data_IF_496880677182
#
_entry.id   IF_496880677182
#
_cell.length_a   1.000
_cell.length_b   1.000
_cell.length_c   1.000
_cell.angle_alpha   90.00
_cell.angle_beta   90.00
_cell.angle_gamma   90.00
#
_symmetry.space_group_name_H-M   'P 1'
#
loop_
_entity.id
_entity.type
_entity.pdbx_description
1 polymer ?
#
# COMPACT_ATOMS: atom_id res chain seq x y z
N UNK A 1 -36.68 -7.33 22.17
CA UNK A 1 -35.94 -6.41 21.46
C UNK A 1 -34.42 -6.63 21.30
N UNK A 2 -33.95 -7.43 20.36
CA UNK A 2 -32.87 -7.92 19.63
C UNK A 2 -32.19 -6.96 18.70
N UNK A 3 -31.14 -6.20 19.83
CA UNK A 3 -30.08 -5.20 19.28
C UNK A 3 -29.26 -6.21 18.09
N UNK A 4 -29.38 -6.71 17.01
CA UNK A 4 -28.34 -7.25 15.91
C UNK A 4 -27.17 -5.78 15.28
N UNK A 5 -26.07 -6.31 16.73
CA UNK A 5 -24.61 -5.69 16.48
C UNK A 5 -24.50 -6.18 14.78
N UNK A 6 -24.68 -6.08 13.74
CA UNK A 6 -24.36 -6.39 12.77
C UNK A 6 -22.70 -5.85 13.09
N UNK A 7 -21.72 -6.64 13.68
CA UNK A 7 -20.16 -6.46 13.65
C UNK A 7 -19.73 -6.96 12.10
N UNK A 8 -20.41 -5.87 11.32
CA UNK A 8 -19.57 -6.32 9.76
C UNK A 8 -18.13 -6.20 10.27
N UNK A 9 -17.73 -7.64 9.61
CA UNK A 9 -16.08 -7.82 10.00
C UNK A 9 -15.46 -7.31 9.05
N UNK A 10 -15.36 -6.17 10.00
CA UNK A 10 -13.87 -5.35 9.93
C UNK A 10 -12.23 -5.83 9.70
N UNK A 11 -12.39 -6.74 8.50
CA UNK A 11 -11.20 -7.60 7.64
C UNK A 11 -10.28 -8.03 8.84
N UNK A 12 -9.31 -7.68 8.39
CA UNK A 12 -7.59 -7.96 9.42
C UNK A 12 -6.78 -6.36 9.83
N UNK A 13 -7.46 -6.06 11.18
CA UNK A 13 -6.58 -4.68 11.32
C UNK A 13 -5.32 -4.62 10.90
N UNK A 14 -4.95 -3.24 9.79
CA UNK A 14 -3.56 -3.78 9.54
C UNK A 14 -2.93 -4.39 9.06
N UNK A 15 -3.74 -5.15 7.46
CA UNK A 15 -2.96 -6.33 7.32
C UNK A 15 -1.95 -5.96 6.49
N UNK A 16 -1.97 -4.75 5.70
CA UNK A 16 -0.85 -4.85 4.89
C UNK A 16 0.50 -4.00 5.49
N UNK A 17 0.33 -3.69 6.60
CA UNK A 17 1.42 -3.48 7.54
C UNK A 17 2.24 -3.98 7.65
N UNK A 18 1.43 -5.24 8.40
CA UNK A 18 2.01 -6.28 9.26
C UNK A 18 2.81 -7.51 7.80
N UNK A 19 1.55 -7.24 6.80
CA UNK A 19 2.02 -8.26 5.48
C UNK A 19 3.64 -6.99 5.03
N UNK A 20 3.79 -6.22 5.32
CA UNK A 20 5.01 -5.91 5.02
C UNK A 20 6.17 -5.35 5.82
N UNK A 21 5.65 -5.24 6.87
CA UNK A 21 6.43 -5.68 7.91
C UNK A 21 7.50 -7.33 8.15
N UNK A 22 6.76 -7.93 8.18
CA UNK A 22 6.83 -9.73 7.80
C UNK A 22 7.70 -9.85 6.43
N UNK A 23 8.07 -8.58 5.34
CA UNK A 23 9.08 -9.23 5.08
C UNK A 23 10.46 -7.86 5.26
N UNK A 24 11.47 -9.05 5.12
CA UNK A 24 13.00 -8.51 6.02
C UNK A 24 13.13 -6.92 5.96
N UNK A 25 13.40 -7.10 3.97
CA UNK A 25 13.92 -5.84 3.12
C UNK A 25 12.78 -4.36 3.61
N UNK A 26 11.68 -4.71 3.31
CA UNK A 26 10.73 -3.26 3.87
C UNK A 26 10.87 -3.22 4.79
N UNK A 27 11.04 -4.51 6.20
CA UNK A 27 10.55 -4.05 7.72
C UNK A 27 12.00 -2.98 7.59
N UNK A 28 13.17 -2.78 7.49
CA UNK A 28 14.19 -1.79 7.88
C UNK A 28 14.02 -0.54 7.26
N UNK A 29 12.74 -0.41 6.18
CA UNK A 29 12.94 0.79 5.59
C UNK A 29 11.45 1.48 6.12
N UNK A 30 10.82 0.78 6.59
CA UNK A 30 9.22 1.25 7.31
C UNK A 30 10.36 1.66 8.76
N UNK A 31 9.64 3.11 9.09
CA UNK A 31 10.57 3.60 10.19
C UNK A 31 9.11 4.06 10.98
N UNK A 32 9.22 4.18 12.60
CA UNK A 32 8.01 4.38 13.41
C UNK A 32 7.41 5.41 12.49
N UNK A 33 7.61 6.21 11.89
CA UNK A 33 6.52 7.33 11.46
C UNK A 33 5.61 6.87 10.40
N UNK A 34 6.57 5.82 9.63
CA UNK A 34 5.74 5.78 8.40
C UNK A 34 4.06 4.41 9.03
N UNK A 35 4.56 3.56 9.71
CA UNK A 35 3.71 2.40 10.46
C UNK A 35 2.94 3.32 10.79
N UNK A 36 2.49 4.47 11.59
CA UNK A 36 1.19 5.47 11.74
C UNK A 36 0.14 5.94 10.67
N UNK A 37 1.21 6.25 9.40
CA UNK A 37 0.75 6.08 8.33
C UNK A 37 -0.29 5.16 7.44
N UNK A 38 1.14 3.85 7.52
CA UNK A 38 0.57 2.59 7.21
C UNK A 38 -0.54 1.70 7.81
N UNK A 39 -0.68 2.15 9.21
CA UNK A 39 -2.44 1.75 9.22
C UNK A 39 -3.23 1.78 9.09
N UNK A 40 -3.57 2.63 8.09
CA UNK A 40 -4.78 3.31 6.87
C UNK A 40 -4.65 2.53 5.68
N UNK A 41 -3.59 2.01 5.41
CA UNK A 41 -3.24 0.93 3.99
C UNK A 41 -4.12 0.29 4.14
N UNK A 42 -5.34 0.50 3.56
CA UNK A 42 -6.22 -0.58 2.88
C UNK A 42 -6.21 -1.45 2.10
N UNK A 43 -5.22 -1.25 0.63
CA UNK A 43 -5.43 -2.00 0.03
C UNK A 43 -3.89 -1.33 -1.43
N UNK A 44 -3.34 -2.41 -1.35
CA UNK A 44 -2.52 -2.41 -2.43
C UNK A 44 -2.84 -3.23 -4.32
N UNK A 45 -2.79 -2.14 -5.39
CA UNK A 45 -3.32 -2.87 -6.28
C UNK A 45 -2.00 -2.75 -7.05
N UNK A 46 -1.96 -3.20 -8.39
CA UNK A 46 -0.91 -2.73 -9.63
C UNK A 46 -1.79 -2.89 -10.71
N UNK A 47 -1.09 -2.36 -11.65
CA UNK A 47 -1.49 -2.34 -13.18
C UNK A 47 -0.47 -2.28 -14.16
N UNK A 48 -0.19 -3.08 -15.21
CA UNK A 48 0.56 -3.17 -16.18
C UNK A 48 0.40 -1.99 -16.94
N UNK A 49 1.72 -0.96 -17.19
CA UNK A 49 1.70 -0.22 -18.00
C UNK A 49 1.44 -1.02 -19.46
N UNK A 50 1.02 -0.15 -20.41
CA UNK A 50 1.12 -0.49 -22.06
C UNK A 50 2.10 -0.83 -22.26
N UNK A 51 2.36 -2.40 -23.19
CA UNK A 51 3.32 -2.66 -23.78
C UNK A 51 4.49 -3.25 -22.69
N UNK A 52 4.32 -3.76 -21.51
CA UNK A 52 4.73 -4.05 -20.95
C UNK A 52 6.08 -3.21 -20.50
N UNK A 53 5.96 -2.19 -20.04
CA UNK A 53 7.33 -0.71 -20.12
C UNK A 53 7.24 -0.75 -18.77
N UNK A 54 6.36 -1.15 -18.10
CA UNK A 54 6.27 -1.06 -16.59
C UNK A 54 5.25 -1.77 -15.73
N UNK A 55 5.13 -1.59 -14.95
CA UNK A 55 3.85 -1.29 -14.10
C UNK A 55 3.48 -0.31 -12.62
N UNK A 56 2.01 0.52 -12.95
CA UNK A 56 2.12 1.30 -11.34
C UNK A 56 1.77 0.78 -9.92
N UNK A 57 2.14 0.73 -9.40
CA UNK A 57 1.49 0.08 -7.62
C UNK A 57 0.12 1.56 -7.45
N UNK A 58 -0.46 1.12 -6.66
CA UNK A 58 -1.86 1.75 -5.98
C UNK A 58 -1.97 1.46 -4.70
N UNK A 59 -1.61 2.62 -3.85
CA UNK A 59 -2.00 2.19 -2.56
C UNK A 59 -3.29 3.11 -2.01
N UNK A 60 -4.05 2.23 -1.86
CA UNK A 60 -5.16 2.81 -1.38
C UNK A 60 -5.45 3.23 0.47
N UNK A 61 -5.62 4.06 0.35
CA UNK A 61 -5.49 5.15 2.11
C UNK A 61 -6.73 5.14 2.42
N UNK A 62 -7.80 4.43 3.85
CA UNK A 62 -8.32 5.52 4.76
C UNK A 62 -7.74 7.21 5.07
N UNK A 63 -9.26 7.94 4.91
CA UNK A 63 -8.88 9.20 5.64
C UNK A 63 -7.56 9.24 7.34
N UNK A 64 -6.89 9.87 7.25
CA UNK A 64 -6.06 9.83 7.85
C UNK A 64 -5.68 11.84 8.46
N UNK A 65 -4.52 11.18 9.44
CA UNK A 65 -4.13 12.46 9.96
C UNK A 65 -2.76 13.32 9.41
N UNK A 66 -2.18 12.73 8.19
CA UNK A 66 -0.98 12.35 7.60
C UNK A 66 -0.92 12.94 6.46
N UNK A 67 -2.06 12.76 5.72
CA UNK A 67 -2.14 13.54 4.60
C UNK A 67 -3.21 13.40 3.74
N UNK A 68 -4.00 14.03 3.03
CA UNK A 68 -5.46 13.85 2.18
C UNK A 68 -5.41 13.19 1.28
N UNK A 69 -4.73 12.33 0.29
CA UNK A 69 -4.91 11.40 -0.66
C UNK A 69 -5.50 10.96 -0.36
N UNK A 70 -6.44 9.76 -0.90
CA UNK A 70 -6.90 8.77 -0.66
C UNK A 70 -6.33 7.27 -1.46
N UNK A 71 -5.60 7.99 -2.60
CA UNK A 71 -4.34 6.96 -3.31
C UNK A 71 -3.41 7.59 -3.38
N UNK A 72 -1.74 6.95 -3.31
CA UNK A 72 -0.88 7.61 -3.65
C UNK A 72 -0.15 6.24 -4.87
N UNK A 73 0.12 6.63 -5.55
CA UNK A 73 0.80 6.14 -6.97
C UNK A 73 2.21 5.82 -7.20
N UNK A 74 3.06 5.20 -7.19
CA UNK A 74 4.15 4.99 -7.52
C UNK A 74 4.22 3.65 -9.20
N UNK A 75 4.83 4.64 -10.23
CA UNK A 75 5.21 3.95 -11.48
C UNK A 75 6.75 3.24 -11.60
N UNK A 76 6.74 2.28 -12.14
CA UNK A 76 8.00 1.91 -12.53
C UNK A 76 7.84 1.24 -13.54
N UNK A 77 9.25 2.06 -14.56
CA UNK A 77 9.06 1.52 -15.76
C UNK A 77 10.43 1.03 -16.60
N UNK A 78 10.13 0.07 -16.97
CA UNK A 78 10.75 -0.86 -17.24
C UNK A 78 11.48 -0.69 -18.85
N UNK A 79 13.05 -0.99 -18.80
CA UNK A 79 13.88 -1.15 -19.99
C UNK A 79 14.54 -2.50 -20.09
N UNK A 80 14.17 -3.27 -21.67
CA UNK A 80 14.83 -4.49 -21.42
C UNK A 80 14.68 -5.88 -20.55
N UNK A 81 13.24 -5.06 -19.76
CA UNK A 81 12.56 -5.94 -19.07
C UNK A 81 13.40 -6.07 -17.87
N UNK A 82 13.64 -5.02 -17.22
CA UNK A 82 14.73 -4.33 -15.71
C UNK A 82 14.25 -3.26 -15.74
N UNK A 83 13.80 -3.15 -14.23
CA UNK A 83 13.61 -1.73 -13.68
C UNK A 83 14.80 -0.72 -14.37
N UNK A 84 13.70 0.22 -15.06
CA UNK A 84 14.82 1.49 -15.36
C UNK A 84 15.01 1.99 -13.51
N UNK A 85 16.45 2.08 -13.06
CA UNK A 85 16.90 2.36 -12.49
C UNK A 85 16.48 3.70 -11.58
N UNK A 86 15.52 4.19 -10.72
CA UNK A 86 15.09 5.52 -10.50
C UNK A 86 16.72 6.26 -10.07
N UNK A 87 16.77 7.33 -10.95
CA UNK A 87 17.97 8.24 -10.78
C UNK A 87 17.61 8.71 -9.44
N UNK A 88 18.17 8.24 -8.57
CA UNK A 88 18.46 8.93 -6.72
C UNK A 88 18.42 10.21 -7.28
#
# INVERSE_FOLDING_TARGET
>A
SNFLVTFAEKGVPSFWLNAMKNNEFLAEEITKRDERALKYLKDINWTELRGKEGFVLEFYFDSNPYFNDTLLTKTFRMVNGKPKKAMG
#
